data_IF_652513840322
#
_entry.id   IF_652513840322
#
_cell.length_a   1.000
_cell.length_b   1.000
_cell.length_c   1.000
_cell.angle_alpha   90.00
_cell.angle_beta   90.00
_cell.angle_gamma   90.00
#
_symmetry.space_group_name_H-M   'P 1'
#
loop_
_entity.id
_entity.type
_entity.pdbx_description
1 polymer ?
#
# COMPACT_ATOMS: atom_id res chain seq x y z
N UNK A 1 8.07 7.11 -16.35
CA UNK A 1 8.34 6.92 -15.31
C UNK A 1 9.00 5.24 -14.69
N UNK A 2 10.06 5.47 -14.17
CA UNK A 2 11.01 4.34 -13.35
C UNK A 2 10.31 4.25 -11.97
N UNK A 3 9.99 3.04 -11.49
CA UNK A 3 9.06 2.76 -10.62
C UNK A 3 9.54 1.35 -10.23
N UNK A 4 10.15 1.81 -8.63
CA UNK A 4 10.46 0.10 -7.57
C UNK A 4 8.98 0.13 -6.60
N UNK A 5 8.96 -1.19 -6.93
CA UNK A 5 7.86 -1.64 -6.33
C UNK A 5 8.80 -2.81 -5.39
N UNK A 6 8.38 -2.92 -4.06
CA UNK A 6 9.07 -4.21 -3.25
C UNK A 6 7.84 -4.84 -2.92
N UNK A 7 8.36 -5.69 -2.27
CA UNK A 7 7.31 -7.08 -1.91
C UNK A 7 6.67 -7.91 -2.76
N UNK A 8 7.63 -7.93 -3.86
CA UNK A 8 6.82 -8.71 -5.31
C UNK A 8 6.36 -10.10 -5.55
N UNK A 9 7.11 -11.07 -4.40
CA UNK A 9 6.10 -11.84 -4.02
C UNK A 9 4.64 -11.67 -3.14
N UNK A 10 3.98 -11.10 -2.86
CA UNK A 10 3.07 -11.19 -2.35
C UNK A 10 1.94 -10.84 -3.67
N UNK A 11 1.17 -11.79 -3.76
CA UNK A 11 0.04 -12.07 -5.18
C UNK A 11 -0.78 -10.87 -5.06
N UNK A 12 -1.39 -10.30 -4.60
CA UNK A 12 -1.70 -8.61 -5.05
C UNK A 12 -0.72 -7.31 -5.26
N UNK A 13 0.68 -7.40 -4.69
CA UNK A 13 1.78 -6.71 -5.44
C UNK A 13 2.25 -6.92 -6.99
N UNK A 14 2.39 -8.71 -7.13
CA UNK A 14 2.28 -9.05 -8.55
C UNK A 14 1.35 -8.53 -9.49
N UNK A 15 -0.25 -8.51 -9.38
CA UNK A 15 -1.24 -8.12 -9.80
C UNK A 15 -1.09 -6.78 -10.18
N UNK A 16 -0.67 -5.95 -9.50
CA UNK A 16 -0.27 -4.35 -9.84
C UNK A 16 0.66 -4.35 -10.30
N UNK A 17 1.99 -5.05 -10.57
CA UNK A 17 2.60 -5.18 -11.40
C UNK A 17 2.71 -5.37 -12.47
N UNK A 18 1.52 -6.43 -12.84
CA UNK A 18 1.79 -6.94 -14.33
C UNK A 18 0.55 -5.66 -15.27
N UNK A 19 0.09 -5.43 -14.49
CA UNK A 19 -1.29 -4.29 -15.11
C UNK A 19 0.05 -2.91 -15.34
N UNK A 20 0.79 -2.57 -14.12
CA UNK A 20 1.46 -0.96 -14.28
C UNK A 20 2.90 -1.24 -15.00
N UNK A 21 3.15 -2.21 -15.64
CA UNK A 21 3.93 -3.06 -16.63
C UNK A 21 3.49 -2.21 -17.99
N UNK A 22 2.66 -2.12 -17.43
CA UNK A 22 1.99 -1.72 -19.53
C UNK A 22 2.09 -0.07 -19.39
N UNK A 23 2.08 0.52 -18.36
CA UNK A 23 2.33 2.00 -18.45
C UNK A 23 3.67 2.71 -18.42
N UNK A 24 4.61 1.83 -17.31
CA UNK A 24 5.47 2.09 -16.80
C UNK A 24 6.78 1.05 -16.59
N UNK A 25 7.84 1.85 -16.42
CA UNK A 25 8.98 0.91 -16.53
C UNK A 25 9.10 0.67 -14.88
N UNK A 26 8.93 -0.77 -14.72
CA UNK A 26 9.24 -1.17 -13.13
C UNK A 26 10.50 -1.94 -12.92
N UNK A 27 10.79 -1.51 -11.99
CA UNK A 27 11.97 -2.70 -11.20
C UNK A 27 10.97 -3.38 -10.19
N UNK A 28 10.91 -4.59 -10.00
CA UNK A 28 10.65 -5.49 -8.88
C UNK A 28 11.95 -5.96 -7.84
N UNK A 29 11.57 -5.90 -6.11
CA UNK A 29 12.36 -6.54 -5.43
C UNK A 29 11.26 -6.94 -4.13
N UNK A 30 12.10 -8.28 -3.60
CA UNK A 30 11.80 -9.70 -2.89
C UNK A 30 13.03 -9.55 -2.49
N UNK A 31 13.04 -10.41 -0.92
CA UNK A 31 13.87 -11.30 -0.38
C UNK A 31 14.03 -12.43 -0.96
N UNK A 32 13.28 -13.09 -1.35
CA UNK A 32 13.06 -14.46 -2.21
C UNK A 32 12.98 -14.03 -3.53
N UNK A 33 13.63 -14.92 -4.40
CA UNK A 33 14.03 -14.92 -5.58
C UNK A 33 12.96 -15.43 -6.55
N UNK A 34 13.22 -14.69 -7.63
CA UNK A 34 11.43 -14.63 -8.18
C UNK A 34 11.97 -15.05 -9.50
N UNK A 35 11.28 -15.66 -10.41
CA UNK A 35 11.00 -15.89 -11.72
C UNK A 35 10.00 -14.69 -12.49
N UNK A 36 10.17 -13.68 -13.12
CA UNK A 36 9.51 -12.65 -13.90
C UNK A 36 10.05 -12.46 -15.08
N UNK A 37 8.96 -11.75 -16.22
CA UNK A 37 9.23 -11.05 -17.19
C UNK A 37 9.83 -9.75 -17.14
N UNK A 38 10.07 -9.22 -16.17
CA UNK A 38 10.06 -7.78 -15.05
C UNK A 38 11.61 -7.45 -14.91
N UNK A 39 12.10 -6.90 -14.51
CA UNK A 39 13.36 -6.62 -14.20
C UNK A 39 13.17 -6.92 -12.56
N UNK A 40 13.77 -7.97 -12.13
CA UNK A 40 13.78 -8.24 -11.22
C UNK A 40 15.12 -8.14 -9.95
N UNK A 41 15.37 -7.47 -8.85
CA UNK A 41 16.65 -7.05 -8.15
C UNK A 41 16.45 -7.42 -6.42
N UNK A 42 16.99 -8.87 -6.48
CA UNK A 42 16.84 -9.63 -5.01
C UNK A 42 17.15 -8.65 -3.81
N UNK A 43 16.75 -8.01 -3.05
CA UNK A 43 17.53 -7.62 -2.17
C UNK A 43 16.20 -8.27 -0.71
N UNK A 44 16.77 -7.40 0.57
CA UNK A 44 16.41 -7.64 1.39
C UNK A 44 15.92 -6.28 2.41
N UNK A 45 15.76 -5.10 1.60
CA UNK A 45 16.42 -3.34 1.69
C UNK A 45 17.33 -3.41 3.23
N UNK A 46 18.61 -4.16 3.05
CA UNK A 46 19.43 -3.89 4.44
C UNK A 46 20.20 -2.67 4.45
N UNK A 47 20.89 -1.49 5.39
CA UNK A 47 21.31 -1.18 6.02
C UNK A 47 22.91 -0.81 5.16
N UNK A 48 22.86 -0.71 3.93
CA UNK A 48 24.19 -0.79 2.46
C UNK A 48 23.43 -0.41 1.76
N UNK A 49 25.04 0.40 0.65
CA UNK A 49 24.89 0.79 -0.79
C UNK A 49 24.04 -0.02 -1.34
N UNK A 50 23.66 -1.55 -1.48
CA UNK A 50 22.89 -2.29 -2.18
C UNK A 50 21.70 -1.69 -2.27
N UNK A 51 21.18 -1.17 -1.12
CA UNK A 51 19.23 -0.56 -1.28
C UNK A 51 19.40 0.91 -1.57
N UNK A 52 20.85 1.82 -1.74
CA UNK A 52 21.01 2.62 -2.56
C UNK A 52 20.71 2.55 -4.29
N UNK A 53 21.91 1.50 -4.18
CA UNK A 53 22.11 0.89 -6.10
C UNK A 53 20.56 0.43 -6.35
N UNK A 54 19.82 -0.31 -5.38
CA UNK A 54 18.58 -0.50 -5.81
C UNK A 54 17.56 0.68 -6.15
N UNK A 55 17.32 1.91 -5.69
CA UNK A 55 16.71 3.12 -5.61
C UNK A 55 17.40 3.95 -6.16
N UNK A 56 18.54 3.48 -6.97
CA UNK A 56 19.12 4.59 -8.01
C UNK A 56 18.23 4.57 -9.30
N UNK A 57 18.13 5.82 -9.42
CA UNK A 57 17.63 6.10 -10.86
C UNK A 57 16.09 5.83 -11.30
N UNK A 58 15.52 5.59 -10.01
CA UNK A 58 14.04 5.53 -10.10
C UNK A 58 13.22 6.71 -9.18
N UNK A 59 12.33 6.89 -10.36
CA UNK A 59 11.67 8.51 -10.18
C UNK A 59 10.40 8.12 -9.13
N UNK A 60 9.50 7.24 -8.68
CA UNK A 60 8.94 6.81 -7.41
C UNK A 60 9.40 5.14 -6.82
N UNK A 61 8.83 4.95 -5.83
CA UNK A 61 8.66 3.83 -4.89
C UNK A 61 7.22 3.32 -4.90
N UNK A 62 6.88 2.09 -5.27
CA UNK A 62 5.74 1.69 -4.27
C UNK A 62 6.50 0.48 -3.21
N UNK A 63 5.94 0.89 -2.01
CA UNK A 63 6.50 0.55 -1.07
C UNK A 63 5.06 -0.68 -0.53
N UNK A 64 5.26 -1.70 -0.44
CA UNK A 64 4.24 -2.43 0.12
C UNK A 64 4.50 -2.79 1.85
N UNK A 65 3.55 -2.69 2.64
CA UNK A 65 2.94 -2.65 3.93
C UNK A 65 3.02 -3.87 4.07
N UNK A 66 2.27 -4.95 3.14
CA UNK A 66 1.72 -6.46 3.02
C UNK A 66 3.24 -7.16 3.47
N UNK A 67 2.91 -7.73 5.02
CA UNK A 67 4.05 -8.67 5.29
C UNK A 67 3.41 -10.56 4.44
N UNK A 68 4.76 -11.25 4.12
CA UNK A 68 4.82 -12.20 4.12
C UNK A 68 4.11 -13.38 4.87
N UNK A 69 2.77 -13.54 4.48
CA UNK A 69 2.72 -15.25 5.60
C UNK A 69 3.10 -15.96 5.95
N UNK A 70 4.42 -16.36 4.86
CA UNK A 70 5.25 -17.66 4.95
C UNK A 70 5.84 -17.25 6.04
N UNK A 71 6.39 -15.70 6.41
CA UNK A 71 7.25 -15.60 7.21
C UNK A 71 7.07 -15.94 8.69
N UNK A 72 8.33 -15.64 9.96
CA UNK A 72 8.29 -15.29 11.07
C UNK A 72 6.97 -14.38 11.39
N UNK A 73 6.61 -13.73 12.48
CA UNK A 73 6.35 -12.78 13.19
C UNK A 73 6.95 -11.55 13.31
N UNK A 74 8.11 -12.31 13.92
CA UNK A 74 9.85 -11.14 14.14
C UNK A 74 10.21 -11.11 12.73
N UNK A 75 10.30 -11.55 11.66
CA UNK A 75 10.77 -11.12 10.21
C UNK A 75 9.85 -10.62 9.78
N UNK A 76 8.40 -10.42 10.07
CA UNK A 76 7.19 -9.59 9.24
C UNK A 76 7.53 -8.42 9.90
N UNK A 77 7.89 -7.94 11.52
CA UNK A 77 8.14 -6.95 12.17
C UNK A 77 8.97 -6.12 11.46
N UNK A 78 9.91 -7.05 11.64
CA UNK A 78 11.50 -6.36 11.09
C UNK A 78 11.55 -5.93 9.55
N UNK A 79 10.88 -6.31 8.54
CA UNK A 79 10.82 -5.80 7.38
C UNK A 79 9.77 -4.70 7.70
N UNK A 80 8.95 -4.43 8.47
CA UNK A 80 8.05 -3.56 8.49
C UNK A 80 8.48 -1.91 8.89
N UNK A 81 9.54 -2.50 9.73
CA UNK A 81 10.06 -1.09 10.44
C UNK A 81 11.73 -1.25 10.09
N UNK A 82 12.84 -1.66 10.35
CA UNK A 82 14.18 -1.93 9.73
C UNK A 82 14.14 -1.46 8.14
N UNK A 83 13.37 -2.19 7.40
CA UNK A 83 13.63 -2.55 5.73
C UNK A 83 12.76 -1.40 5.68
N UNK A 84 11.59 -1.30 5.77
CA UNK A 84 11.14 0.09 5.42
C UNK A 84 12.21 1.48 6.06
N UNK A 85 12.65 1.92 6.77
CA UNK A 85 13.71 2.27 7.27
C UNK A 85 14.73 2.97 6.02
N UNK A 86 15.26 1.90 6.24
CA UNK A 86 16.60 1.89 5.21
C UNK A 86 16.02 2.32 3.79
N UNK A 87 15.33 1.41 3.08
CA UNK A 87 14.39 2.37 2.08
C UNK A 87 14.57 3.61 1.84
N UNK A 88 13.48 4.19 3.11
CA UNK A 88 12.81 5.41 2.73
C UNK A 88 14.32 6.34 3.25
N UNK A 89 15.27 5.36 3.56
CA UNK A 89 16.83 6.38 4.27
C UNK A 89 17.62 6.52 2.30
N UNK A 90 17.58 5.37 1.96
CA UNK A 90 18.16 5.48 0.79
C UNK A 90 17.36 5.78 -0.41
N UNK A 91 16.26 6.14 -0.23
CA UNK A 91 15.22 6.95 -1.34
C UNK A 91 15.57 8.60 -1.33
N UNK A 92 15.68 9.16 -0.08
CA UNK A 92 15.68 10.38 0.44
C UNK A 92 17.38 10.94 -0.10
N UNK A 93 18.54 9.95 -0.09
CA UNK A 93 19.61 10.11 -0.42
C UNK A 93 19.84 9.73 -2.00
N UNK A 94 18.95 9.28 -2.80
CA UNK A 94 18.77 9.10 -4.42
C UNK A 94 17.99 9.92 -4.98
N UNK A 95 17.98 10.77 -4.10
CA UNK A 95 16.68 11.99 -4.33
C UNK A 95 15.57 11.51 -4.96
N UNK A 96 14.93 10.77 -4.74
CA UNK A 96 13.70 9.68 -4.65
C UNK A 96 12.33 10.28 -3.88
N UNK A 97 11.75 11.14 -4.10
CA UNK A 97 11.00 11.83 -3.64
C UNK A 97 9.85 11.42 -3.17
N UNK A 98 8.88 10.91 -3.99
CA UNK A 98 7.63 10.14 -4.34
C UNK A 98 7.74 8.98 -3.88
N UNK A 99 6.45 8.23 -3.27
CA UNK A 99 6.52 7.20 -2.16
C UNK A 99 5.16 6.97 -2.00
N UNK A 100 4.42 5.96 -2.77
CA UNK A 100 3.23 4.87 -2.39
C UNK A 100 3.74 4.48 -1.55
N UNK A 101 2.74 4.09 -0.24
CA UNK A 101 2.93 3.01 0.57
C UNK A 101 1.70 2.49 0.96
N UNK A 102 1.41 1.26 0.88
CA UNK A 102 0.18 0.43 0.88
C UNK A 102 0.29 -0.33 2.04
N UNK A 103 -0.88 0.42 2.33
CA UNK A 103 -1.39 0.04 4.11
C UNK A 103 -2.93 -0.46 3.94
N UNK A 104 -3.34 -0.93 4.53
CA UNK A 104 -4.73 -1.53 4.87
C UNK A 104 -5.79 -1.23 5.82
N UNK A 105 -7.34 -1.01 5.32
CA UNK A 105 -8.31 -0.57 6.37
C UNK A 105 -8.31 -1.67 7.46
N UNK A 106 -7.91 -2.63 7.71
CA UNK A 106 -7.63 -3.81 9.00
C UNK A 106 -7.18 -2.86 10.06
N UNK A 107 -6.44 -1.67 9.64
CA UNK A 107 -6.26 -1.01 10.94
C UNK A 107 -7.49 -0.43 11.93
N UNK A 108 -8.61 -0.29 11.09
CA UNK A 108 -9.64 0.26 11.48
C UNK A 108 -10.51 -0.42 11.67
N UNK A 109 -10.56 -1.83 12.20
CA UNK A 109 -11.25 -3.24 12.35
C UNK A 109 -11.85 -2.98 13.56
N UNK A 110 -11.54 -2.05 14.76
CA UNK A 110 -11.81 -2.00 15.69
C UNK A 110 -12.77 -1.02 16.39
N UNK A 111 -12.87 -0.18 15.36
CA UNK A 111 -14.27 0.75 15.08
C UNK A 111 -15.73 -0.39 15.25
N UNK A 112 -16.50 0.61 15.87
CA UNK A 112 -17.78 -0.26 16.11
C UNK A 112 -18.22 -0.25 14.65
N UNK A 113 -19.49 -0.98 14.78
CA UNK A 113 -19.27 -1.42 12.75
C UNK A 113 -20.30 -0.46 12.42
N UNK A 114 -21.68 0.56 13.61
CA UNK A 114 -22.43 1.42 13.06
C UNK A 114 -21.65 2.73 12.71
N UNK A 115 -19.97 2.65 12.86
CA UNK A 115 -19.63 4.21 12.90
C UNK A 115 -18.88 4.36 11.29
N UNK A 116 -19.12 5.30 10.22
CA UNK A 116 -18.55 5.93 9.31
C UNK A 116 -17.19 6.24 9.66
N UNK A 117 -16.06 5.17 9.55
CA UNK A 117 -14.53 6.07 10.09
C UNK A 117 -13.74 6.65 8.56
N UNK A 118 -13.28 7.53 9.04
CA UNK A 118 -12.53 8.10 8.09
C UNK A 118 -11.26 8.25 8.21
N UNK A 119 -10.09 9.14 7.22
CA UNK A 119 -8.71 9.59 7.36
C UNK A 119 -8.28 9.72 8.17
N UNK A 120 -9.31 10.74 9.26
CA UNK A 120 -8.82 11.53 9.93
C UNK A 120 -8.79 10.92 11.81
N UNK A 121 -9.10 9.38 11.38
CA UNK A 121 -9.50 8.66 12.42
C UNK A 121 -8.32 8.14 13.03
N UNK A 122 -8.02 7.85 13.89
CA UNK A 122 -6.49 7.29 14.62
C UNK A 122 -6.77 5.27 14.29
N UNK A 123 -5.85 4.93 13.76
CA UNK A 123 -5.75 3.76 13.51
C UNK A 123 -5.49 2.45 14.91
N UNK A 124 -6.57 1.77 15.17
CA UNK A 124 -6.36 0.96 16.13
C UNK A 124 -6.11 -0.54 16.14
N UNK A 125 -4.75 -0.57 15.59
CA UNK A 125 -4.23 -1.83 14.81
C UNK A 125 -4.83 -2.89 15.99
N UNK A 126 -4.72 -4.61 15.71
CA UNK A 126 -4.63 -5.23 16.97
C UNK A 126 -3.39 -5.54 16.91
N UNK A 127 -2.92 -6.49 18.15
CA UNK A 127 -1.96 -6.83 18.49
C UNK A 127 -1.41 -7.82 17.78
N UNK A 128 -1.90 -8.81 16.37
CA UNK A 128 -1.14 -9.86 15.55
C UNK A 128 -0.37 -8.65 14.85
N UNK A 129 0.92 -9.63 14.61
CA UNK A 129 2.27 -9.00 13.15
C UNK A 129 1.06 -8.50 12.23
N UNK A 130 0.34 -9.16 11.32
CA UNK A 130 0.18 -8.53 10.60
C UNK A 130 -0.41 -6.91 10.77
N UNK A 131 -1.28 -6.69 11.86
CA UNK A 131 -2.03 -5.45 11.93
C UNK A 131 -0.93 -4.76 12.17
N UNK A 132 0.01 -5.01 13.39
CA UNK A 132 1.34 -4.28 14.02
C UNK A 132 2.08 -3.77 12.32
N UNK A 133 2.37 -4.46 11.60
CA UNK A 133 3.52 -4.41 10.20
C UNK A 133 2.67 -3.07 9.84
N UNK A 134 1.43 -3.20 9.54
CA UNK A 134 0.85 -1.78 8.67
C UNK A 134 1.17 -0.37 9.27
N UNK A 135 0.89 -0.56 10.43
CA UNK A 135 0.98 0.69 11.47
C UNK A 135 2.09 0.96 11.47
N UNK A 136 3.19 0.04 12.53
CA UNK A 136 4.64 0.13 11.88
C UNK A 136 5.35 0.89 10.81
N UNK A 137 4.56 0.63 9.80
CA UNK A 137 5.50 0.74 8.13
C UNK A 137 4.70 2.42 8.35
N UNK A 138 3.32 2.57 8.45
CA UNK A 138 2.89 4.08 8.59
C UNK A 138 3.65 4.97 9.39
N UNK A 139 4.28 4.31 10.61
CA UNK A 139 4.89 5.25 11.99
C UNK A 139 5.93 5.81 10.88
N UNK A 140 6.74 4.95 10.32
CA UNK A 140 8.14 5.24 9.66
C UNK A 140 7.95 5.80 8.53
N UNK A 141 6.83 5.64 7.82
CA UNK A 141 6.60 6.84 6.45
C UNK A 141 6.42 7.92 6.85
N UNK A 142 5.37 8.07 7.82
CA UNK A 142 5.02 9.81 8.59
C UNK A 142 6.09 10.67 8.82
N UNK A 143 7.06 9.38 9.92
CA UNK A 143 8.00 10.39 10.28
C UNK A 143 9.49 10.87 9.11
N UNK A 144 9.79 10.14 8.10
CA UNK A 144 10.34 10.37 7.27
C UNK A 144 9.40 11.43 6.17
N UNK A 145 8.60 11.64 5.85
CA UNK A 145 7.73 13.01 5.13
C UNK A 145 7.57 14.00 6.14
N UNK A 146 7.71 13.96 7.52
CA UNK A 146 7.52 14.62 8.54
C UNK A 146 9.06 15.81 8.10
N UNK A 147 10.48 14.71 8.53
CA UNK A 147 11.70 15.38 8.84
C UNK A 147 12.12 15.72 7.47
N UNK A 148 11.77 14.72 6.51
CA UNK A 148 13.10 14.39 5.29
C UNK A 148 12.41 15.31 4.13
N UNK A 149 11.10 15.44 4.18
CA UNK A 149 10.48 15.95 2.92
C UNK A 149 9.86 15.06 1.67
N UNK A 150 10.47 13.75 1.92
CA UNK A 150 9.57 12.60 1.08
C UNK A 150 7.78 12.98 0.84
N UNK A 151 7.63 12.83 -0.08
CA UNK A 151 6.30 12.92 -0.24
C UNK A 151 5.55 11.24 -0.45
N UNK A 152 4.87 11.11 0.56
CA UNK A 152 4.82 9.83 1.17
C UNK A 152 3.24 9.86 0.83
N UNK A 153 2.34 8.76 -0.21
CA UNK A 153 1.09 8.75 -0.37
C UNK A 153 0.75 7.32 0.49
N UNK A 154 0.12 7.29 1.26
CA UNK A 154 -0.62 6.34 2.28
C UNK A 154 -1.81 5.78 1.91
N UNK A 155 -2.00 4.47 0.90
CA UNK A 155 -2.90 3.84 0.35
C UNK A 155 -3.83 3.01 1.63
N UNK A 156 -4.42 2.77 2.28
CA UNK A 156 -5.03 1.94 3.32
C UNK A 156 -6.25 1.46 2.32
N UNK A 157 -5.72 0.12 1.52
CA UNK A 157 -6.39 -0.40 0.69
C UNK A 157 -8.02 -1.90 1.38
N UNK A 158 -8.52 -1.65 0.99
CA UNK A 158 -9.66 -2.96 1.53
C UNK A 158 -8.93 -4.00 1.08
N UNK A 159 -9.65 -4.92 1.63
CA UNK A 159 -10.16 -6.52 1.65
C UNK A 159 -9.63 -6.42 -0.12
N UNK A 160 -8.14 -7.11 -0.61
CA UNK A 160 -8.51 -7.34 -1.66
C UNK A 160 -9.56 -8.78 -2.51
N UNK A 161 -10.41 -8.64 -3.54
CA UNK A 161 -10.65 -9.06 -4.15
C UNK A 161 -10.67 -8.99 -5.39
N UNK A 162 -10.96 -10.35 -6.03
CA UNK A 162 -10.62 -10.68 -7.47
C UNK A 162 -11.79 -10.20 -8.43
N UNK A 163 -11.30 -9.76 -9.76
CA UNK A 163 -12.43 -8.97 -10.58
C UNK A 163 -13.53 -10.03 -10.86
N UNK A 164 -15.01 -9.85 -10.78
CA UNK A 164 -15.51 -10.75 -11.30
C UNK A 164 -16.38 -11.68 -9.93
N UNK A 165 -15.17 -11.66 -8.78
CA UNK A 165 -16.08 -12.51 -7.76
C UNK A 165 -16.63 -11.69 -7.07
N UNK A 166 -17.69 -12.37 -5.92
CA UNK A 166 -18.65 -11.95 -4.77
C UNK A 166 -17.41 -10.69 -3.73
N UNK A 167 -17.92 -9.62 -3.23
CA UNK A 167 -17.37 -9.29 -2.22
C UNK A 167 -17.58 -9.97 -1.03
N UNK A 168 -16.37 -9.79 -0.31
CA UNK A 168 -16.59 -11.01 1.11
C UNK A 168 -16.32 -10.01 2.14
N UNK A 169 -16.41 -8.91 1.50
CA UNK A 169 -16.65 -8.03 3.29
C UNK A 169 -16.90 -6.33 2.54
N UNK A 170 -17.79 -5.74 3.67
CA UNK A 170 -17.42 -4.27 3.34
C UNK A 170 -16.75 -3.22 3.04
N UNK A 171 -15.05 -3.57 3.12
CA UNK A 171 -14.24 -3.09 2.68
C UNK A 171 -14.11 -3.88 1.83
N UNK A 172 -14.29 -4.54 0.70
CA UNK A 172 -13.93 -5.45 0.02
C UNK A 172 -13.55 -4.20 -1.27
N UNK A 173 -12.10 -4.29 -1.83
CA UNK A 173 -11.46 -3.70 -3.21
C UNK A 173 -11.01 -4.88 -4.12
N UNK A 174 -11.75 -4.63 -4.98
CA UNK A 174 -11.39 -4.94 -6.25
C UNK A 174 -9.90 -4.44 -7.27
N UNK A 175 -8.90 -5.67 -7.74
CA UNK A 175 -8.34 -5.47 -8.19
C UNK A 175 -7.66 -4.04 -9.21
N UNK A 176 -8.70 -3.59 -9.87
CA UNK A 176 -9.04 -2.99 -11.24
C UNK A 176 -9.24 -1.32 -10.28
N UNK A 177 -9.84 -1.51 -9.20
CA UNK A 177 -10.14 0.14 -8.22
C UNK A 177 -8.73 0.03 -7.85
N UNK A 178 -8.22 -0.89 -7.23
CA UNK A 178 -6.56 -0.75 -6.17
C UNK A 178 -6.26 -0.42 -7.23
N UNK A 179 -5.72 -0.77 -8.70
CA UNK A 179 -4.98 -0.07 -9.82
C UNK A 179 -4.85 1.25 -10.29
N UNK A 180 -6.38 1.46 -10.29
CA UNK A 180 -6.70 3.04 -10.41
C UNK A 180 -6.33 3.78 -9.54
N UNK A 181 -6.58 3.74 -8.14
CA UNK A 181 -6.25 4.34 -6.78
C UNK A 181 -4.10 4.22 -7.02
N UNK A 182 -3.97 3.45 -7.22
CA UNK A 182 -2.24 3.49 -7.40
C UNK A 182 -1.62 4.59 -8.30
N UNK A 183 -2.51 4.28 -9.48
CA UNK A 183 -2.32 5.38 -10.56
C UNK A 183 -2.58 7.02 -10.24
N UNK A 184 -3.45 6.71 -10.04
CA UNK A 184 -3.80 8.67 -9.07
C UNK A 184 -2.73 8.78 -7.88
N UNK A 185 -2.55 7.93 -7.33
CA UNK A 185 -1.37 8.05 -6.24
C UNK A 185 0.18 8.89 -6.72
N UNK A 186 0.37 7.73 -7.58
CA UNK A 186 1.87 8.01 -8.72
C UNK A 186 2.01 9.69 -8.93
N UNK A 187 0.70 10.44 -9.85
CA UNK A 187 0.39 11.88 -10.00
C UNK A 187 0.03 12.69 -9.10
N UNK A 188 -0.54 12.27 -8.11
CA UNK A 188 -0.95 13.01 -7.06
C UNK A 188 -0.15 13.93 -6.26
N UNK A 189 -0.71 15.62 -6.47
CA UNK A 189 0.85 16.39 -5.80
C UNK A 189 0.41 15.97 -4.06
N UNK A 190 1.36 15.51 -3.54
CA UNK A 190 0.95 15.37 -2.45
C UNK A 190 1.97 16.43 -1.34
N UNK A 191 1.32 16.83 -0.35
CA UNK A 191 1.90 17.60 0.35
C UNK A 191 3.11 17.53 1.28
N UNK A 192 3.14 16.25 1.43
CA UNK A 192 4.12 15.21 2.86
C UNK A 192 3.87 13.60 2.98
N UNK A 193 2.84 13.94 4.14
CA UNK A 193 2.19 12.64 4.06
C UNK A 193 0.23 13.07 4.20
N UNK A 194 0.03 12.26 3.31
CA UNK A 194 -0.94 12.19 2.49
C UNK A 194 -1.93 10.49 2.98
N UNK A 195 -2.73 10.36 3.60
CA UNK A 195 -3.60 9.18 3.49
C UNK A 195 -4.77 8.98 2.87
N UNK A 196 -5.58 7.99 2.37
CA UNK A 196 -6.50 7.97 1.48
C UNK A 196 -6.73 6.96 2.02
N UNK A 197 -8.19 6.30 2.64
CA UNK A 197 -9.24 4.97 2.52
C UNK A 197 -9.44 4.61 1.09
N UNK A 198 -9.13 3.65 0.35
CA UNK A 198 -9.19 3.53 -0.66
C UNK A 198 -10.45 1.76 -0.50
N UNK A 199 -11.66 2.03 -0.98
CA UNK A 199 -12.06 0.43 -1.29
C UNK A 199 -13.25 0.39 -2.62
N UNK A 200 -13.80 -0.66 -2.75
CA UNK A 200 -14.40 -0.25 -4.04
C UNK A 200 -15.87 -0.03 -3.92
N UNK A 201 -16.90 -0.09 -4.69
CA UNK A 201 -18.14 0.31 -4.05
C UNK A 201 -19.07 -1.07 -4.03
N UNK A 202 -19.59 -1.29 -2.90
CA UNK A 202 -20.38 -2.34 -2.36
C UNK A 202 -21.32 -2.16 -2.28
N UNK A 203 -22.10 -3.31 -2.35
CA UNK A 203 -23.58 -3.44 -2.00
C UNK A 203 -24.10 -2.79 -0.72
N UNK A 204 -25.62 -2.22 0.08
CA UNK A 204 -25.77 -1.75 1.07
C UNK A 204 -25.98 -2.26 1.98
N UNK A 205 -25.63 -3.96 2.19
CA UNK A 205 -25.51 -4.87 2.87
C UNK A 205 -24.28 -4.84 3.75
N UNK A 206 -23.79 -3.78 3.32
CA UNK A 206 -22.62 -3.72 4.50
C UNK A 206 -22.26 -4.00 6.05
N UNK A 207 -23.55 -3.12 6.51
CA UNK A 207 -23.83 -2.82 7.67
C UNK A 207 -24.12 -4.01 8.60
N UNK A 208 -24.86 -5.37 7.64
CA UNK A 208 -24.92 -6.78 8.37
C UNK A 208 -23.85 -7.43 8.61
N UNK A 209 -22.57 -6.91 7.85
CA UNK A 209 -21.42 -7.71 7.98
C UNK A 209 -20.54 -8.04 9.55
N UNK A 210 -21.00 -6.84 10.25
CA UNK A 210 -20.37 -6.84 11.28
C UNK A 210 -18.65 -5.92 11.47
N UNK A 211 -18.63 -5.43 9.99
CA UNK A 211 -16.68 -4.51 9.83
C UNK A 211 -17.50 -3.02 10.04
N UNK A 212 -16.80 -2.65 10.48
CA UNK A 212 -16.97 -0.88 10.35
C UNK A 212 -16.54 -0.53 8.86
N UNK A 213 -17.53 0.83 8.19
CA UNK A 213 -17.32 0.94 7.45
C UNK A 213 -16.68 2.30 6.81
N UNK A 214 -15.62 2.22 6.39
CA UNK A 214 -14.71 2.89 6.13
C UNK A 214 -15.09 3.73 5.41
N UNK A 215 -14.91 5.11 5.09
CA UNK A 215 -15.32 6.13 4.09
C UNK A 215 -14.03 6.47 3.03
N UNK A 216 -14.28 6.10 1.61
CA UNK A 216 -13.57 7.09 0.84
C UNK A 216 -13.64 8.01 1.11
N UNK A 217 -14.84 9.11 1.33
CA UNK A 217 -14.94 10.17 1.35
C UNK A 217 -14.44 11.45 0.72
N UNK A 218 -14.08 12.94 1.17
CA UNK A 218 -13.89 13.62 0.42
C UNK A 218 -12.19 13.88 -0.31
N UNK A 219 -11.09 12.84 0.76
CA UNK A 219 -9.94 13.12 0.66
C UNK A 219 -9.63 12.10 -0.77
N UNK A 220 -10.25 10.89 -0.98
CA UNK A 220 -10.44 10.18 -2.01
C UNK A 220 -10.81 10.67 -2.86
N UNK A 221 -11.49 11.72 -3.13
CA UNK A 221 -11.84 12.53 -4.39
C UNK A 221 -11.04 13.46 -5.02
N UNK A 222 -10.20 13.97 -3.53
CA UNK A 222 -8.83 15.05 -3.99
C UNK A 222 -7.69 14.23 -4.40
N UNK A 223 -7.93 13.05 -4.28
CA UNK A 223 -6.94 11.80 -5.08
C UNK A 223 -7.11 11.60 -6.31
N UNK A 224 -8.54 11.89 -7.17
CA UNK A 224 -9.28 11.39 -8.14
C UNK A 224 -9.83 10.12 -8.39
N UNK A 225 -9.54 9.56 -7.56
CA UNK A 225 -10.10 7.94 -7.51
C UNK A 225 -11.54 7.96 -6.92
N UNK A 226 -12.47 7.22 -7.88
CA UNK A 226 -13.93 6.96 -7.84
C UNK A 226 -13.75 5.23 -7.94
N UNK A 227 -14.17 4.46 -7.21
CA UNK A 227 -14.45 3.12 -7.23
C UNK A 227 -15.30 3.11 -8.76
N UNK A 228 -15.25 1.77 -9.53
CA UNK A 228 -15.90 1.59 -10.66
C UNK A 228 -17.53 1.40 -10.43
N UNK A 229 -18.38 1.69 -10.79
CA UNK A 229 -19.78 1.05 -10.68
C UNK A 229 -19.58 -0.91 -10.52
N UNK A 230 -20.15 -1.07 -10.21
CA UNK A 230 -20.51 -2.74 -10.06
C UNK A 230 -22.44 -2.93 -10.08
N UNK A 231 -22.72 -3.53 -11.43
CA UNK A 231 -23.52 -3.93 -11.36
C UNK A 231 -24.03 -4.72 -10.37
N UNK A 232 -25.03 -4.93 -9.51
CA UNK A 232 -25.65 -5.92 -9.12
C UNK A 232 -25.75 -7.04 -9.98
N UNK A 233 -25.39 -8.52 -9.37
CA UNK A 233 -25.42 -9.53 -9.90
C UNK A 233 -27.13 -9.71 -10.08
#
# INVERSE_FOLDING_TARGET
>A
MKILMTSASIPMVMDLAVELNSMYHLRLTDKTAMSTGMEFVRSDLGHGTETNELVSGMDAIIHSGYANPSDSESVQLDYQMRCTYNLLWAAWEERVTRVVYLSSLKQMDRYDEDMAVTERWRPMPRSDARSLCYHMGEYVCREFARELKVKIVCLRLGDITQNGSEPESVSSLYVDDAIDAVVNALTYDATGWDIFHIQSEVPNERYLTGQPWCSSGELSVSLGYKPRPRSSA
#
